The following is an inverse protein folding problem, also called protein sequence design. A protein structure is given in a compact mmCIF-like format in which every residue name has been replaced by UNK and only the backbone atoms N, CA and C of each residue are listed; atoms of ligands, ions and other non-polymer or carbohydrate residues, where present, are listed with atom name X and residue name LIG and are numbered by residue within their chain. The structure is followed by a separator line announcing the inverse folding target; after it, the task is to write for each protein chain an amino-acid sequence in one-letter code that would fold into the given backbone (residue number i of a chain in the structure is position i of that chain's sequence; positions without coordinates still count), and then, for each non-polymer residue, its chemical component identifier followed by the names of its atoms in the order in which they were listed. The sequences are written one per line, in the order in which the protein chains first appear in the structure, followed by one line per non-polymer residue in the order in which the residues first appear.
data_IF_004952806452
#
_entry.id   IF_004952806452
#
_cell.length_a   1.000
_cell.length_b   1.000
_cell.length_c   1.000
_cell.angle_alpha   90.00
_cell.angle_beta   90.00
_cell.angle_gamma   90.00
#
_symmetry.space_group_name_H-M   'P 1'
#
loop_
_entity.id
_entity.type
_entity.pdbx_description
1 polymer ?
#
# COMPACT_ATOMS: atom_id res chain seq x y z
N UNK A 1 23.52 47.93 -34.59
CA UNK A 1 24.69 46.63 -35.09
C UNK A 1 23.90 45.48 -34.36
N UNK A 2 23.40 44.80 -34.48
CA UNK A 2 23.14 43.16 -33.68
C UNK A 2 23.67 42.23 -33.99
N UNK A 3 24.37 41.06 -33.81
CA UNK A 3 24.58 40.14 -34.03
C UNK A 3 23.24 39.14 -33.25
N UNK A 4 22.29 38.72 -33.30
CA UNK A 4 21.37 37.45 -34.03
C UNK A 4 22.02 36.33 -33.43
N UNK A 5 20.84 35.35 -33.02
CA UNK A 5 21.32 34.15 -32.32
C UNK A 5 21.51 32.99 -33.18
N UNK A 6 21.77 32.38 -32.05
CA UNK A 6 21.86 30.63 -32.59
C UNK A 6 21.49 29.86 -31.44
N UNK A 7 20.20 29.46 -31.72
CA UNK A 7 19.55 28.29 -30.90
C UNK A 7 20.30 26.83 -31.01
N UNK A 8 20.37 25.94 -29.94
CA UNK A 8 20.87 24.81 -29.78
C UNK A 8 19.96 23.91 -29.89
N UNK A 9 19.10 23.05 -30.71
CA UNK A 9 18.39 21.87 -31.02
C UNK A 9 18.91 20.68 -30.18
N UNK A 10 18.56 20.46 -29.12
CA UNK A 10 18.74 18.78 -28.86
C UNK A 10 18.22 17.76 -29.00
N UNK A 11 18.69 17.26 -29.82
CA UNK A 11 17.69 16.13 -30.61
C UNK A 11 18.11 14.72 -29.94
N UNK A 12 16.84 14.36 -28.78
CA UNK A 12 17.41 13.54 -28.00
C UNK A 12 15.99 12.19 -28.64
N UNK A 13 17.20 10.77 -28.76
CA UNK A 13 16.91 10.23 -29.49
C UNK A 13 15.67 9.01 -28.85
N UNK A 14 14.84 8.56 -29.35
CA UNK A 14 13.53 7.97 -28.06
C UNK A 14 14.07 6.43 -28.40
N UNK A 15 14.44 5.89 -27.50
CA UNK A 15 14.47 4.48 -27.34
C UNK A 15 13.03 3.72 -27.08
N UNK A 16 12.86 2.83 -27.95
CA UNK A 16 11.20 1.96 -28.14
C UNK A 16 11.58 0.75 -27.77
N UNK A 17 11.59 0.16 -26.49
CA UNK A 17 11.77 -1.32 -25.66
C UNK A 17 10.53 -2.20 -26.32
N UNK A 18 10.88 -3.03 -27.06
CA UNK A 18 9.77 -3.83 -27.43
C UNK A 18 9.91 -5.23 -26.55
N UNK A 19 9.04 -5.36 -25.88
CA UNK A 19 8.80 -6.43 -25.00
C UNK A 19 7.77 -7.62 -25.31
N UNK A 20 8.79 -8.41 -25.88
CA UNK A 20 8.22 -9.74 -26.46
C UNK A 20 6.98 -10.77 -25.57
N UNK A 21 5.52 -10.50 -26.07
CA UNK A 21 4.56 -11.28 -24.89
C UNK A 21 5.50 -12.55 -25.02
N UNK A 22 5.38 -13.50 -24.08
CA UNK A 22 5.23 -15.11 -23.63
C UNK A 22 4.37 -15.78 -24.53
N UNK A 23 4.59 -16.26 -25.37
CA UNK A 23 3.63 -16.80 -26.35
C UNK A 23 4.06 -18.57 -26.42
N UNK A 24 3.16 -19.56 -25.57
CA UNK A 24 3.14 -20.87 -25.70
C UNK A 24 4.39 -21.69 -26.01
N UNK A 25 5.14 -21.40 -25.08
CA UNK A 25 6.51 -22.51 -25.21
C UNK A 25 6.35 -24.04 -24.74
N UNK A 26 6.81 -24.98 -26.16
CA UNK A 26 6.38 -26.14 -25.11
C UNK A 26 7.03 -26.61 -24.25
N UNK A 27 8.33 -26.48 -23.49
CA UNK A 27 9.06 -25.98 -22.32
C UNK A 27 8.28 -25.99 -21.36
N UNK A 28 7.59 -24.74 -21.01
CA UNK A 28 7.00 -24.26 -20.11
C UNK A 28 5.60 -25.04 -19.81
N UNK A 29 4.79 -25.56 -20.92
CA UNK A 29 3.81 -26.55 -20.74
C UNK A 29 4.63 -28.50 -20.43
N UNK A 30 5.52 -28.42 -20.91
CA UNK A 30 6.54 -29.77 -20.39
C UNK A 30 6.40 -29.65 -18.45
N UNK A 31 7.12 -28.59 -18.05
CA UNK A 31 7.30 -28.56 -16.67
C UNK A 31 5.90 -28.48 -15.96
N UNK A 32 4.69 -27.30 -16.18
CA UNK A 32 3.46 -27.62 -15.74
C UNK A 32 2.80 -28.97 -15.99
N UNK A 33 3.25 -29.77 -16.69
CA UNK A 33 2.77 -31.06 -16.77
C UNK A 33 3.47 -32.43 -15.64
N UNK A 34 4.85 -32.10 -15.19
CA UNK A 34 5.43 -32.49 -14.37
C UNK A 34 5.34 -32.38 -12.78
N UNK A 35 4.64 -31.25 -12.50
CA UNK A 35 4.55 -30.83 -11.94
C UNK A 35 2.93 -30.91 -11.10
N UNK A 36 2.05 -31.82 -11.99
CA UNK A 36 1.03 -32.27 -11.61
C UNK A 36 0.89 -33.56 -11.32
N UNK A 37 2.11 -34.06 -12.42
CA UNK A 37 1.97 -35.87 -11.90
C UNK A 37 2.60 -36.17 -10.63
N UNK A 38 3.23 -34.89 -10.10
CA UNK A 38 3.79 -35.42 -8.72
C UNK A 38 3.36 -35.80 -7.61
N UNK A 39 1.91 -34.99 -8.22
CA UNK A 39 0.65 -34.87 -6.93
C UNK A 39 -0.27 -36.16 -6.54
N UNK A 40 0.09 -37.14 -7.74
CA UNK A 40 -0.76 -38.20 -7.82
C UNK A 40 -0.32 -39.59 -7.00
N UNK A 41 0.77 -39.43 -5.96
CA UNK A 41 1.21 -40.46 -5.06
C UNK A 41 1.55 -40.37 -3.95
N UNK A 42 0.27 -39.73 -3.22
CA UNK A 42 0.44 -39.70 -1.70
C UNK A 42 -1.02 -40.09 -1.20
N UNK A 43 -1.73 -41.77 -1.71
CA UNK A 43 -3.41 -41.73 -1.57
C UNK A 43 -2.63 -43.15 -1.01
N UNK A 44 -2.09 -43.30 0.42
CA UNK A 44 -2.13 -44.22 0.73
C UNK A 44 -3.31 -44.24 1.89
N UNK A 45 -3.91 -45.65 1.89
CA UNK A 45 -5.23 -45.79 2.77
C UNK A 45 -4.79 -46.24 3.83
N UNK A 46 -5.98 -45.77 4.77
CA UNK A 46 -6.00 -46.51 5.96
C UNK A 46 -7.48 -47.17 6.40
N UNK A 47 -7.89 -48.25 6.81
CA UNK A 47 -9.25 -48.21 6.79
C UNK A 47 -9.64 -48.35 8.44
N UNK A 48 -10.98 -47.53 8.13
CA UNK A 48 -11.90 -48.61 9.71
C UNK A 48 -12.44 -47.63 10.76
N UNK A 49 -13.42 -47.10 10.91
CA UNK A 49 -14.49 -47.19 11.93
C UNK A 49 -15.18 -46.35 12.39
N UNK A 50 -16.52 -46.91 12.19
CA UNK A 50 -17.93 -46.46 12.54
C UNK A 50 -18.24 -45.89 13.96
N UNK A 51 -19.24 -44.83 14.06
CA UNK A 51 -19.23 -43.51 14.66
C UNK A 51 -19.82 -43.46 15.91
N UNK A 52 -19.26 -42.34 16.87
CA UNK A 52 -20.65 -41.64 17.49
C UNK A 52 -20.93 -40.28 17.48
N UNK A 53 -22.17 -39.74 17.97
CA UNK A 53 -22.53 -38.41 18.13
C UNK A 53 -22.46 -37.59 19.24
N UNK A 54 -21.73 -36.37 19.42
CA UNK A 54 -22.50 -35.54 20.16
C UNK A 54 -22.07 -34.27 19.65
N UNK A 55 -23.46 -33.27 19.03
CA UNK A 55 -23.58 -31.95 19.23
C UNK A 55 -23.19 -31.50 20.09
N UNK A 56 -22.36 -30.07 19.96
CA UNK A 56 -22.64 -28.98 21.11
C UNK A 56 -21.78 -27.87 20.38
N UNK A 57 -22.67 -26.51 20.47
CA UNK A 57 -22.34 -25.46 19.34
C UNK A 57 -21.11 -24.82 19.35
N UNK A 58 -21.07 -24.17 18.37
CA UNK A 58 -20.66 -23.36 17.93
C UNK A 58 -20.30 -22.03 19.03
N UNK A 59 -19.77 -20.88 19.13
CA UNK A 59 -19.67 -19.47 19.46
C UNK A 59 -18.66 -18.83 18.28
N UNK A 60 -19.88 -18.40 17.54
CA UNK A 60 -19.62 -17.55 16.62
C UNK A 60 -19.07 -16.49 16.62
N UNK A 61 -17.94 -15.91 17.41
CA UNK A 61 -17.14 -14.84 18.06
C UNK A 61 -17.46 -13.39 16.59
N UNK A 62 -18.64 -13.38 16.77
CA UNK A 62 -18.82 -12.14 15.79
C UNK A 62 -18.10 -10.72 16.45
N UNK A 63 -17.24 -10.60 16.29
CA UNK A 63 -16.70 -9.30 17.00
C UNK A 63 -16.98 -8.29 15.33
N UNK A 64 -18.11 -7.64 15.21
CA UNK A 64 -18.44 -6.49 15.23
C UNK A 64 -17.37 -5.94 15.78
N UNK A 65 -16.44 -5.19 15.41
CA UNK A 65 -15.81 -4.12 15.31
C UNK A 65 -16.87 -2.70 15.17
N UNK A 66 -17.56 -2.35 16.15
CA UNK A 66 -18.18 -1.06 16.10
C UNK A 66 -17.34 0.08 15.97
N UNK A 67 -16.79 0.35 14.98
CA UNK A 67 -16.52 1.63 14.43
C UNK A 67 -17.10 2.58 15.26
N UNK A 68 -17.03 3.11 16.29
CA UNK A 68 -17.18 4.26 17.43
C UNK A 68 -16.41 5.46 17.36
N UNK A 69 -16.67 5.92 16.23
CA UNK A 69 -16.34 6.99 15.91
C UNK A 69 -16.13 8.27 17.38
N UNK A 70 -15.21 7.40 17.61
CA UNK A 70 -15.27 9.13 19.36
C UNK A 70 -14.11 9.76 18.88
N UNK A 71 -14.11 10.99 18.43
CA UNK A 71 -13.35 11.93 18.01
C UNK A 71 -12.27 12.21 18.96
N UNK A 72 -10.80 11.22 18.49
CA UNK A 72 -9.81 11.40 19.11
C UNK A 72 -9.23 13.60 18.36
N UNK A 73 -9.03 13.60 20.22
CA UNK A 73 -8.72 15.23 19.68
C UNK A 73 -7.16 15.32 19.28
N UNK A 74 -6.73 15.51 18.14
CA UNK A 74 -5.97 15.76 17.99
C UNK A 74 -5.25 16.96 17.42
N UNK A 75 -4.16 17.58 17.59
CA UNK A 75 -3.68 18.97 17.88
C UNK A 75 -2.42 19.25 16.61
N UNK A 76 -2.74 20.62 15.82
CA UNK A 76 -2.37 21.26 14.66
C UNK A 76 -0.64 21.54 14.96
N UNK A 77 -0.09 20.90 14.09
CA UNK A 77 1.18 20.98 14.25
C UNK A 77 2.07 19.85 15.38
N UNK A 78 1.27 19.18 15.89
CA UNK A 78 1.64 17.89 16.66
C UNK A 78 2.08 16.31 15.48
N UNK A 79 2.76 15.96 16.15
CA UNK A 79 3.48 14.70 15.12
C UNK A 79 2.48 13.01 15.44
N UNK A 80 1.84 12.54 14.71
CA UNK A 80 1.22 11.61 15.05
C UNK A 80 1.68 10.26 13.52
N UNK A 81 1.61 9.43 13.77
CA UNK A 81 1.94 7.71 13.11
C UNK A 81 0.42 6.93 13.07
N UNK A 82 -0.22 6.51 14.07
CA UNK A 82 -0.97 5.27 14.19
C UNK A 82 -1.91 6.48 13.30
N UNK A 83 -2.73 4.94 12.47
CA UNK A 83 -3.49 5.22 11.32
C UNK A 83 -4.73 5.74 12.11
N UNK A 84 -5.30 5.69 12.78
CA UNK A 84 -6.64 6.37 13.49
C UNK A 84 -6.05 8.16 14.03
N UNK A 85 -5.09 8.06 14.55
CA UNK A 85 -4.64 9.60 15.15
C UNK A 85 -4.40 10.33 13.25
N UNK A 86 -3.52 9.94 12.62
CA UNK A 86 -3.33 10.17 11.41
C UNK A 86 -4.67 10.64 10.38
N UNK A 87 -5.35 9.79 10.66
CA UNK A 87 -6.76 9.91 10.06
C UNK A 87 -7.50 10.82 10.39
N UNK A 88 -7.80 11.11 12.03
CA UNK A 88 -8.35 11.94 12.52
C UNK A 88 -7.57 13.60 12.21
N UNK A 89 -6.53 13.29 11.90
CA UNK A 89 -5.42 14.78 11.75
C UNK A 89 -5.83 15.04 10.30
N UNK A 90 -6.02 14.30 9.29
CA UNK A 90 -6.55 14.32 7.96
C UNK A 90 -7.58 15.08 7.55
N UNK A 91 -8.40 14.26 8.68
CA UNK A 91 -9.76 14.75 8.59
C UNK A 91 -10.07 16.41 9.35
N UNK A 92 -8.93 16.35 10.44
CA UNK A 92 -9.88 17.53 11.22
C UNK A 92 -8.54 18.60 10.06
N UNK A 93 -7.41 18.74 9.37
CA UNK A 93 -6.71 19.78 9.21
C UNK A 93 -6.47 19.64 7.76
N UNK A 94 -7.04 18.88 6.56
CA UNK A 94 -6.75 18.56 5.28
C UNK A 94 -5.51 18.51 4.44
N UNK A 95 -4.47 17.93 5.95
CA UNK A 95 -3.34 17.43 5.60
C UNK A 95 -2.39 16.78 6.29
N UNK A 96 -1.04 16.21 6.20
CA UNK A 96 -0.56 15.22 7.12
C UNK A 96 0.07 16.07 8.29
N UNK A 97 0.13 14.62 9.55
CA UNK A 97 0.76 15.59 10.45
C UNK A 97 2.65 16.27 10.05
N UNK A 98 2.91 16.75 10.81
CA UNK A 98 4.44 17.44 10.95
C UNK A 98 5.51 16.10 10.74
N UNK A 99 5.51 15.25 10.88
CA UNK A 99 6.10 14.07 11.00
C UNK A 99 6.74 13.58 9.28
N UNK A 100 5.78 14.10 8.63
CA UNK A 100 5.50 13.44 7.41
C UNK A 100 6.94 14.51 6.26
N UNK A 101 7.12 13.66 5.20
CA UNK A 101 7.93 14.47 3.79
C UNK A 101 7.67 13.25 2.85
N UNK A 102 7.86 14.30 1.62
CA UNK A 102 7.41 13.23 0.26
C UNK A 102 8.58 12.40 -0.11
N UNK A 103 8.34 11.20 -0.86
CA UNK A 103 9.32 10.74 -1.33
C UNK A 103 10.24 11.40 -2.03
N UNK A 104 10.11 12.40 -2.71
CA UNK A 104 11.19 13.29 -3.70
C UNK A 104 11.60 14.13 -2.48
N UNK A 105 11.35 14.62 -1.75
CA UNK A 105 12.06 15.34 -0.70
C UNK A 105 13.22 14.72 0.31
N UNK A 106 12.47 13.51 0.76
CA UNK A 106 13.28 12.43 1.27
C UNK A 106 14.53 12.07 0.75
N UNK A 107 13.92 11.96 -0.98
CA UNK A 107 15.18 11.24 -1.67
C UNK A 107 16.49 12.57 -1.64
N UNK A 108 15.83 13.53 -1.89
CA UNK A 108 16.60 15.05 -2.07
C UNK A 108 17.60 15.06 -0.88
N UNK A 109 16.53 14.58 0.76
CA UNK A 109 18.01 14.53 1.78
C UNK A 109 18.78 13.50 1.77
N UNK A 110 18.52 12.33 0.65
CA UNK A 110 20.12 10.89 1.20
C UNK A 110 19.07 9.83 1.34
N UNK A 111 17.63 10.10 1.38
CA UNK A 111 17.14 8.87 1.25
C UNK A 111 17.82 7.68 0.47
N UNK A 112 17.55 6.76 1.04
CA UNK A 112 18.01 5.33 0.35
C UNK A 112 17.24 4.15 0.59
N UNK A 113 16.11 4.15 -0.17
CA UNK A 113 14.67 2.90 0.53
C UNK A 113 15.62 1.46 0.45
N UNK A 114 16.45 0.70 0.27
CA UNK A 114 17.05 -0.53 0.46
C UNK A 114 17.96 -0.59 1.72
N UNK A 115 18.44 0.89 1.74
CA UNK A 115 19.51 0.90 3.11
C UNK A 115 18.27 1.21 4.19
N UNK A 116 16.92 1.82 4.03
CA UNK A 116 16.06 1.98 5.62
C UNK A 116 16.48 3.06 6.13
N UNK A 117 17.41 4.15 5.92
CA UNK A 117 18.09 4.87 6.35
C UNK A 117 17.08 6.12 6.57
N UNK A 118 16.07 6.30 6.48
CA UNK A 118 15.43 7.09 6.16
C UNK A 118 15.16 8.30 7.87
N UNK A 119 15.27 7.85 8.71
CA UNK A 119 15.24 8.45 9.91
C UNK A 119 16.89 8.86 10.15
N UNK A 120 17.87 8.29 9.05
CA UNK A 120 19.79 8.82 9.51
C UNK A 120 19.68 10.06 8.65
N UNK A 121 18.72 10.37 7.73
CA UNK A 121 18.80 11.65 6.87
C UNK A 121 17.40 12.41 7.28
N UNK A 122 16.29 12.41 7.97
CA UNK A 122 15.55 12.89 8.32
C UNK A 122 15.36 13.08 9.41
N UNK A 123 14.46 14.28 10.11
CA UNK A 123 14.50 14.24 11.75
C UNK A 123 12.70 13.26 12.05
N UNK A 124 13.58 11.91 12.05
CA UNK A 124 12.50 10.59 12.90
C UNK A 124 11.16 11.03 11.90
N UNK A 125 11.19 11.15 10.45
CA UNK A 125 9.97 11.36 9.36
C UNK A 125 9.38 9.82 9.09
N UNK A 126 8.18 10.17 8.41
CA UNK A 126 7.19 8.82 7.58
C UNK A 126 7.43 10.01 6.32
N UNK A 127 7.27 8.25 5.61
CA UNK A 127 6.85 8.53 3.70
C UNK A 127 5.20 9.26 3.97
N UNK A 128 4.93 10.11 3.56
CA UNK A 128 3.79 10.62 2.98
C UNK A 128 3.36 12.13 2.42
N UNK A 129 2.10 11.52 1.30
CA UNK A 129 1.30 12.70 0.38
C UNK A 129 1.80 12.97 -0.67
N UNK A 130 2.36 11.74 -1.42
CA UNK A 130 2.80 11.42 -2.80
C UNK A 130 1.03 10.85 -3.43
N UNK A 131 0.86 10.76 -4.77
CA UNK A 131 -0.31 10.13 -5.36
C UNK A 131 -0.48 8.99 -5.08
N UNK A 132 -1.57 8.36 -4.37
CA UNK A 132 -1.79 7.26 -4.55
C UNK A 132 -2.72 6.39 -6.21
N UNK A 133 -2.06 5.41 -6.77
CA UNK A 133 -2.59 5.48 -8.43
C UNK A 133 -4.14 4.74 -8.59
N UNK A 134 -4.43 4.06 -7.47
CA UNK A 134 -5.51 2.96 -7.82
C UNK A 134 -5.76 2.29 -9.16
N UNK A 135 -4.48 1.46 -9.16
CA UNK A 135 -4.73 0.93 -10.49
C UNK A 135 -5.24 -0.46 -10.71
N UNK A 136 -5.22 -0.61 -9.15
CA UNK A 136 -6.06 -2.59 -9.28
C UNK A 136 -7.71 -2.09 -9.17
N UNK A 137 -7.93 -0.82 -8.97
CA UNK A 137 -9.45 -0.14 -8.94
C UNK A 137 -10.07 -0.78 -7.84
N UNK A 138 -9.30 -0.72 -5.99
CA UNK A 138 -10.37 -1.25 -5.37
C UNK A 138 -10.68 -0.29 -4.40
N UNK A 139 -10.62 1.13 -4.85
CA UNK A 139 -11.20 2.11 -4.24
C UNK A 139 -11.85 2.63 -5.35
N UNK A 140 -13.04 3.70 -5.25
CA UNK A 140 -13.74 4.70 -5.85
C UNK A 140 -12.77 6.09 -6.88
N UNK A 141 -13.55 4.98 -8.13
CA UNK A 141 -12.57 5.44 -9.33
C UNK A 141 -13.06 7.54 -9.56
N UNK A 142 -13.63 7.83 -8.66
CA UNK A 142 -13.88 9.79 -8.72
C UNK A 142 -13.26 10.29 -8.28
N UNK A 143 -11.99 9.96 -7.07
CA UNK A 143 -11.22 10.28 -6.46
C UNK A 143 -9.51 10.28 -6.94
N UNK A 144 -9.37 11.91 -6.68
CA UNK A 144 -7.85 11.34 -6.32
C UNK A 144 -7.56 11.55 -4.96
N UNK A 145 -6.25 10.02 -4.95
CA UNK A 145 -5.89 9.84 -4.04
C UNK A 145 -4.32 10.04 -3.48
N UNK A 146 -3.86 10.02 -1.99
CA UNK A 146 -3.03 9.93 -1.43
C UNK A 146 -2.77 8.93 -0.76
N UNK A 147 -1.33 8.72 -0.67
CA UNK A 147 -0.47 7.36 0.47
C UNK A 147 0.16 7.94 1.90
N UNK A 148 0.08 7.88 2.52
CA UNK A 148 0.78 7.80 3.67
C UNK A 148 1.33 6.84 4.34
N UNK A 149 2.47 6.42 5.01
CA UNK A 149 2.72 5.57 5.68
C UNK A 149 2.50 5.79 7.70
N UNK A 150 2.27 4.59 7.43
CA UNK A 150 1.59 4.61 9.31
C UNK A 150 2.06 3.12 10.24
N UNK A 151 2.29 3.83 11.52
CA UNK A 151 2.96 2.82 12.30
C UNK A 151 4.89 2.64 12.29
N UNK A 152 5.25 3.62 11.49
CA UNK A 152 6.63 3.88 11.09
C UNK A 152 7.08 4.18 12.09
N UNK A 153 8.84 3.11 12.61
CA UNK A 153 9.20 3.28 13.84
C UNK A 153 10.96 3.58 13.19
N UNK A 154 11.31 3.34 11.98
CA UNK A 154 12.41 3.86 11.09
C UNK A 154 12.86 2.28 10.50
N UNK A 155 14.26 2.50 9.80
CA UNK A 155 14.62 1.23 9.58
C UNK A 155 13.80 1.01 8.16
N UNK A 156 13.59 -0.32 6.81
CA UNK A 156 12.62 -0.45 6.08
C UNK A 156 11.31 -0.04 6.45
N UNK A 157 10.75 0.14 5.38
CA UNK A 157 9.40 0.74 5.41
C UNK A 157 8.50 -0.41 6.06
N UNK A 158 7.56 -0.57 6.23
CA UNK A 158 6.37 -1.39 6.84
C UNK A 158 5.67 -1.98 5.64
N UNK A 159 4.42 -2.55 5.63
CA UNK A 159 3.12 -2.45 4.56
C UNK A 159 2.44 -1.47 4.97
N UNK A 160 2.02 -1.16 6.13
CA UNK A 160 0.98 -0.04 6.29
C UNK A 160 0.89 1.28 6.12
N UNK A 161 -0.04 1.71 5.34
CA UNK A 161 -0.60 2.85 4.94
C UNK A 161 -1.65 2.93 5.06
N UNK A 162 -2.33 4.71 5.11
CA UNK A 162 -3.59 5.10 4.73
C UNK A 162 -3.63 5.67 3.50
N UNK A 163 -4.61 5.86 3.15
CA UNK A 163 -4.70 5.97 0.96
C UNK A 163 -6.01 6.82 1.84
N UNK A 164 -6.29 8.20 1.07
CA UNK A 164 -7.05 9.09 1.54
C UNK A 164 -7.30 10.12 0.29
N UNK A 165 -8.49 10.93 -0.04
CA UNK A 165 -8.38 11.68 -0.94
C UNK A 165 -7.85 12.82 -0.44
N UNK A 166 -8.26 13.91 -1.85
CA UNK A 166 -7.15 15.17 -1.34
C UNK A 166 -8.28 15.52 -0.90
N UNK A 167 -9.26 15.93 -0.56
CA UNK A 167 -10.54 16.36 0.16
C UNK A 167 -10.32 16.07 2.25
N UNK A 168 -9.79 14.51 2.07
CA UNK A 168 -10.13 14.10 3.10
C UNK A 168 -11.46 13.36 3.78
N UNK A 169 -12.66 13.37 2.77
CA UNK A 169 -13.60 13.19 3.13
C UNK A 169 -13.53 11.69 2.75
N UNK A 170 -12.66 10.66 2.28
CA UNK A 170 -12.42 9.53 1.95
C UNK A 170 -11.06 8.93 2.72
N UNK A 171 -10.79 8.04 3.54
CA UNK A 171 -9.73 7.55 4.13
C UNK A 171 -9.77 6.28 4.29
N UNK A 172 -9.13 5.69 3.83
CA UNK A 172 -8.50 4.02 4.05
C UNK A 172 -7.45 3.70 4.40
N UNK A 173 -7.50 2.15 5.24
CA UNK A 173 -6.36 1.94 5.91
C UNK A 173 -5.79 0.75 5.14
N UNK A 174 -4.67 0.33 4.90
CA UNK A 174 -4.53 -1.28 4.63
C UNK A 174 -2.86 -1.35 5.29
N UNK A 175 -3.33 -2.85 5.99
CA UNK A 175 -2.15 -3.25 6.92
C UNK A 175 -1.27 -4.53 5.95
N UNK A 176 -1.52 -4.75 4.64
CA UNK A 176 -0.97 -5.80 3.77
C UNK A 176 -0.68 -5.03 2.54
N UNK A 177 -0.10 -3.73 2.47
CA UNK A 177 0.65 -3.19 0.97
C UNK A 177 -0.40 -3.07 -0.08
N UNK A 178 -1.40 -2.43 0.05
CA UNK A 178 -2.68 -2.11 -0.74
C UNK A 178 -3.24 -3.70 -1.05
N UNK A 179 -2.71 -4.87 -0.70
CA UNK A 179 -3.69 -6.10 -1.05
C UNK A 179 -5.18 -5.82 -0.75
N UNK A 180 -5.65 -5.32 0.95
CA UNK A 180 -7.07 -4.79 1.18
C UNK A 180 -7.08 -3.66 1.50
N UNK A 181 -8.23 -3.25 1.82
CA UNK A 181 -8.46 -1.69 2.23
C UNK A 181 -9.53 -1.75 3.57
N UNK A 182 -9.64 -1.36 4.65
CA UNK A 182 -10.64 -1.14 5.63
C UNK A 182 -11.05 0.45 5.69
N UNK A 183 -11.82 0.74 5.17
CA UNK A 183 -12.43 2.64 5.45
C UNK A 183 -12.73 2.86 6.71
N UNK A 184 -11.72 3.81 7.21
CA UNK A 184 -11.73 4.55 8.43
C UNK A 184 -12.67 6.02 8.68
N UNK A 185 -12.60 6.42 7.14
CA UNK A 185 -13.63 7.21 6.65
C UNK A 185 -14.43 7.62 5.47
N UNK A 186 -15.72 7.74 5.79
CA UNK A 186 -16.63 8.31 4.00
C UNK A 186 -17.51 8.71 4.69
N UNK A 187 -17.17 10.05 3.72
CA UNK A 187 -18.72 10.80 3.45
C UNK A 187 -18.94 11.06 2.25
N UNK A 188 -20.79 10.67 2.08
CA UNK A 188 -21.18 10.79 0.95
C UNK A 188 -21.69 12.55 0.50
#
# INVERSE_FOLDING_TARGET
MTPCLKSVIIKVKGWRMKMKGLKNNKIVQSLLALLVLGLALWTGQDLGQEPAQTGSDEPRSSQSATTSQGSQQVVEGEAYSAPEDVAAYIDQFGDLPKNYIRKAEAKAAGWIPEEGNLWEVTDHKSIGGDRFGNYEGQLPEDEAYREADVNYQGGPRGPERLVYSEDGDKIYYTKDHYDSFQTLKEVD
#
